data_IF_811359868400
#
_entry.id   IF_811359868400
#
_cell.length_a   1.000
_cell.length_b   1.000
_cell.length_c   1.000
_cell.angle_alpha   90.00
_cell.angle_beta   90.00
_cell.angle_gamma   90.00
#
_symmetry.space_group_name_H-M   'P 1'
#
loop_
_entity.id
_entity.type
_entity.pdbx_description
1 polymer ?
#
# COMPACT_ATOMS: atom_id res chain seq x y z
N UNK A 1 -9.79 40.57 -11.81
CA UNK A 1 -10.85 39.15 -12.64
C UNK A 1 -10.83 37.82 -12.29
N UNK A 2 -11.25 36.95 -13.07
CA UNK A 2 -11.34 35.26 -12.60
C UNK A 2 -10.67 34.51 -13.63
N UNK A 3 -9.48 34.25 -12.91
CA UNK A 3 -8.30 33.52 -13.80
C UNK A 3 -8.93 31.85 -13.65
N UNK A 4 -9.21 31.48 -14.79
CA UNK A 4 -9.32 29.89 -14.79
C UNK A 4 -8.46 29.39 -15.22
N UNK A 5 -7.80 28.32 -14.32
CA UNK A 5 -6.40 27.32 -13.79
C UNK A 5 -7.08 25.92 -14.49
N UNK A 6 -6.33 25.25 -14.87
CA UNK A 6 -6.67 23.54 -15.39
C UNK A 6 -5.83 22.77 -14.15
N UNK A 7 -5.91 22.06 -13.35
CA UNK A 7 -5.54 20.97 -12.92
C UNK A 7 -5.92 19.81 -13.59
N UNK A 8 -5.57 18.89 -14.06
CA UNK A 8 -5.76 17.80 -14.10
C UNK A 8 -6.64 17.62 -15.43
N UNK A 9 -8.15 16.81 -15.30
CA UNK A 9 -9.30 17.45 -16.41
C UNK A 9 -10.21 18.46 -15.91
N UNK A 10 -10.30 19.09 -14.91
CA UNK A 10 -10.77 20.17 -14.26
C UNK A 10 -10.38 21.62 -14.51
N UNK A 11 -11.29 22.61 -14.54
CA UNK A 11 -10.92 24.10 -14.48
C UNK A 11 -11.10 24.42 -12.94
N UNK A 12 -10.32 25.08 -12.02
CA UNK A 12 -10.30 25.94 -11.39
C UNK A 12 -10.63 27.22 -11.39
N UNK A 13 -11.55 28.47 -10.71
CA UNK A 13 -11.50 29.25 -10.73
C UNK A 13 -10.64 30.09 -9.37
N UNK A 14 -9.59 31.15 -9.94
CA UNK A 14 -9.24 31.86 -8.93
C UNK A 14 -9.69 33.37 -9.17
N UNK A 15 -10.35 34.21 -7.76
CA UNK A 15 -10.53 35.67 -7.93
C UNK A 15 -9.15 36.03 -7.70
N UNK A 16 -8.76 37.24 -8.45
CA UNK A 16 -7.95 37.92 -8.36
C UNK A 16 -8.41 39.36 -8.23
N UNK A 17 -7.28 39.93 -7.03
CA UNK A 17 -7.91 41.98 -7.10
C UNK A 17 -6.97 42.04 -7.86
N UNK A 18 -7.32 43.83 -8.28
CA UNK A 18 -6.41 43.96 -8.99
C UNK A 18 -4.53 44.29 -8.81
N UNK A 19 -4.52 44.77 -8.06
CA UNK A 19 -2.72 44.30 -7.64
C UNK A 19 -2.49 42.97 -7.74
N UNK A 20 -3.46 42.15 -7.77
CA UNK A 20 -2.47 40.63 -8.02
C UNK A 20 -2.71 40.54 -9.67
N UNK A 21 -3.20 41.13 -10.22
CA UNK A 21 -3.88 40.96 -12.13
C UNK A 21 -2.63 41.66 -12.50
N UNK A 22 -2.20 42.84 -12.08
CA UNK A 22 -0.88 43.82 -12.55
C UNK A 22 0.66 42.61 -12.16
N UNK A 23 0.72 42.13 -11.27
CA UNK A 23 1.28 40.96 -11.23
C UNK A 23 1.56 39.94 -11.98
N UNK A 24 0.31 39.66 -12.22
CA UNK A 24 -0.04 38.33 -13.03
C UNK A 24 0.49 38.74 -14.76
N UNK A 25 0.03 39.88 -14.79
CA UNK A 25 0.64 40.27 -16.20
C UNK A 25 1.96 40.44 -16.51
N UNK A 26 2.35 41.09 -15.30
CA UNK A 26 3.76 41.02 -15.20
C UNK A 26 5.33 39.85 -15.34
N UNK A 27 4.04 39.07 -14.21
CA UNK A 27 4.61 37.21 -14.53
C UNK A 27 4.71 36.29 -15.71
N UNK A 28 3.45 37.11 -16.29
CA UNK A 28 3.61 36.73 -18.44
C UNK A 28 4.69 37.23 -19.27
N UNK A 29 5.36 38.09 -18.84
CA UNK A 29 6.10 39.29 -20.11
C UNK A 29 5.05 40.08 -20.62
N UNK A 30 3.96 40.24 -20.22
CA UNK A 30 3.20 40.83 -21.30
C UNK A 30 3.54 42.75 -20.93
N UNK A 31 4.35 42.71 -22.71
CA UNK A 31 4.24 44.41 -22.93
C UNK A 31 2.87 44.94 -23.69
N UNK A 32 2.89 46.20 -23.06
CA UNK A 32 1.71 47.40 -23.75
C UNK A 32 1.12 48.32 -22.84
N UNK A 33 1.14 49.24 -23.37
CA UNK A 33 0.35 50.42 -22.46
C UNK A 33 -1.01 50.50 -22.55
N UNK A 34 -2.07 50.87 -21.67
CA UNK A 34 -3.33 51.52 -22.23
C UNK A 34 -4.55 50.49 -22.32
N UNK A 35 -4.28 49.25 -22.49
CA UNK A 35 -5.31 48.39 -22.93
C UNK A 35 -6.96 48.70 -22.20
N UNK A 36 -7.81 48.27 -22.53
CA UNK A 36 -8.77 48.84 -21.96
C UNK A 36 -8.81 47.08 -20.66
N UNK A 37 -8.94 47.26 -19.35
CA UNK A 37 -9.19 46.48 -18.36
C UNK A 37 -9.71 45.00 -18.70
N UNK A 38 -11.01 44.91 -19.92
CA UNK A 38 -11.23 43.45 -20.13
C UNK A 38 -10.24 42.93 -21.02
N UNK A 39 -9.69 43.71 -22.17
CA UNK A 39 -9.06 43.19 -22.74
C UNK A 39 -7.54 42.19 -22.37
N UNK A 40 -6.99 43.65 -21.20
CA UNK A 40 -6.12 42.47 -20.70
C UNK A 40 -6.49 41.30 -19.86
N UNK A 41 -7.66 41.16 -18.97
CA UNK A 41 -7.89 39.80 -18.49
C UNK A 41 -7.97 39.12 -19.46
N UNK A 42 -8.44 39.33 -20.89
CA UNK A 42 -8.97 38.24 -21.81
C UNK A 42 -7.42 37.70 -22.05
N UNK A 43 -6.32 38.88 -22.30
CA UNK A 43 -4.82 38.25 -22.98
C UNK A 43 -4.05 37.79 -21.58
N UNK A 44 -4.17 38.16 -20.37
CA UNK A 44 -3.90 36.96 -19.29
C UNK A 44 -4.21 35.60 -19.49
N UNK A 45 -5.40 35.57 -19.53
CA UNK A 45 -6.20 34.41 -20.35
C UNK A 45 -5.80 33.57 -20.77
N UNK A 46 -5.52 33.80 -22.26
CA UNK A 46 -5.28 33.68 -23.58
C UNK A 46 -3.45 32.90 -22.88
N UNK A 47 -2.69 34.00 -22.30
CA UNK A 47 -1.32 33.42 -22.51
C UNK A 47 -1.13 32.53 -21.61
N UNK A 48 -1.96 32.72 -20.53
CA UNK A 48 -2.35 31.70 -19.20
C UNK A 48 -2.28 30.18 -20.32
N UNK A 49 -3.63 30.02 -20.64
CA UNK A 49 -4.08 28.78 -21.17
C UNK A 49 -2.50 28.52 -22.12
N UNK A 50 -1.84 28.98 -23.13
CA UNK A 50 -1.20 28.80 -23.73
C UNK A 50 0.66 28.43 -22.91
N UNK A 51 0.46 28.74 -21.95
CA UNK A 51 2.36 28.63 -21.10
C UNK A 51 1.71 27.46 -20.34
N UNK A 52 0.38 27.30 -19.46
CA UNK A 52 0.37 26.36 -18.47
C UNK A 52 -0.94 25.46 -18.54
N UNK A 53 -2.13 25.53 -18.62
CA UNK A 53 -3.29 25.10 -19.14
C UNK A 53 -3.37 23.81 -20.02
N UNK A 54 -2.13 24.24 -21.52
CA UNK A 54 -2.81 23.22 -22.76
C UNK A 54 -1.21 22.24 -22.05
N UNK A 55 -0.23 22.69 -21.56
CA UNK A 55 1.18 21.80 -21.70
C UNK A 55 0.35 21.07 -20.70
N UNK A 56 -0.15 21.59 -19.32
CA UNK A 56 -0.65 20.71 -18.12
C UNK A 56 -1.75 19.28 -18.24
N UNK A 57 -2.59 20.07 -19.50
CA UNK A 57 -3.32 18.82 -19.77
C UNK A 57 -2.88 18.18 -20.67
N UNK A 58 -1.76 18.12 -21.65
CA UNK A 58 -0.97 17.70 -22.19
C UNK A 58 -0.14 16.59 -21.93
N UNK A 59 -0.27 16.71 -20.77
CA UNK A 59 1.54 15.88 -19.85
C UNK A 59 0.26 15.15 -19.06
N UNK A 60 -0.85 15.62 -18.61
CA UNK A 60 -1.46 14.55 -17.60
C UNK A 60 -2.12 13.50 -18.65
N UNK A 61 -3.03 13.74 -19.73
CA UNK A 61 -3.27 13.14 -21.19
C UNK A 61 -2.82 11.88 -21.25
N UNK A 62 -1.14 12.90 -21.56
CA UNK A 62 -0.19 11.67 -21.81
C UNK A 62 0.30 10.41 -20.97
N UNK A 63 0.41 10.86 -19.53
CA UNK A 63 0.66 9.91 -18.28
C UNK A 63 -0.90 9.01 -17.94
N UNK A 64 -1.89 9.64 -18.00
CA UNK A 64 -3.05 9.53 -17.89
C UNK A 64 -3.17 8.03 -19.02
N UNK A 65 -3.20 8.21 -19.93
CA UNK A 65 -3.39 7.06 -21.47
C UNK A 65 -3.08 5.97 -20.86
N UNK A 66 -1.99 6.04 -20.37
CA UNK A 66 -1.03 4.69 -19.85
C UNK A 66 -1.24 4.09 -18.71
N UNK A 67 -2.19 5.01 -17.65
CA UNK A 67 -2.50 4.75 -16.09
C UNK A 67 -2.92 3.45 -16.45
N UNK A 68 -2.83 2.20 -15.70
CA UNK A 68 -3.32 0.76 -15.49
C UNK A 68 -2.78 -0.69 -16.44
N UNK A 69 -1.98 0.31 -18.05
CA UNK A 69 -1.51 -0.42 -18.75
C UNK A 69 -0.02 -1.51 -18.59
N UNK A 70 0.14 -1.96 -18.23
CA UNK A 70 1.26 -2.53 -18.01
C UNK A 70 2.61 -2.04 -19.13
N UNK A 71 3.59 -2.12 -18.77
CA UNK A 71 4.74 -2.09 -19.99
C UNK A 71 4.44 -3.25 -20.29
N UNK A 72 4.27 -3.27 -21.96
CA UNK A 72 4.44 -4.42 -22.98
C UNK A 72 5.82 -5.07 -23.03
N UNK A 73 6.16 -6.17 -22.69
CA UNK A 73 7.54 -6.28 -23.18
C UNK A 73 7.63 -6.50 -24.78
N UNK A 74 9.00 -6.53 -25.44
CA UNK A 74 9.01 -6.19 -26.97
C UNK A 74 8.01 -7.70 -27.46
N UNK A 75 7.29 -7.55 -28.33
CA UNK A 75 6.65 -9.04 -28.81
C UNK A 75 7.28 -9.33 -30.30
N UNK A 76 7.62 -10.46 -30.58
CA UNK A 76 7.72 -11.20 -31.41
C UNK A 76 6.77 -10.66 -32.53
N UNK A 77 6.72 -10.53 -33.61
CA UNK A 77 5.83 -10.65 -34.41
C UNK A 77 4.48 -11.43 -34.76
N UNK A 78 4.08 -12.44 -34.45
CA UNK A 78 3.89 -14.09 -34.31
C UNK A 78 2.93 -13.56 -33.42
N UNK A 79 2.64 -13.16 -32.42
CA UNK A 79 1.82 -12.77 -31.17
C UNK A 79 0.15 -12.06 -31.62
N UNK A 80 -0.99 -12.78 -31.56
CA UNK A 80 -2.18 -11.84 -31.29
C UNK A 80 -2.65 -11.06 -30.54
N UNK A 81 -2.83 -9.71 -30.82
CA UNK A 81 -2.70 -8.18 -29.68
C UNK A 81 -3.52 -8.65 -28.74
N UNK A 82 -4.36 -9.16 -28.68
CA UNK A 82 -5.44 -9.61 -27.62
C UNK A 82 -5.66 -11.03 -26.59
N UNK A 83 -4.89 -11.76 -26.87
CA UNK A 83 -4.73 -13.06 -25.92
C UNK A 83 -3.53 -12.94 -24.68
N UNK A 84 -2.58 -11.66 -24.80
CA UNK A 84 -1.47 -11.11 -23.57
C UNK A 84 -2.43 -11.34 -21.87
N UNK A 85 -2.37 -12.24 -21.17
CA UNK A 85 -2.54 -12.17 -19.82
C UNK A 85 -1.80 -11.73 -18.96
N UNK A 86 -2.12 -10.15 -18.70
CA UNK A 86 -1.32 -9.30 -17.78
C UNK A 86 -0.95 -9.62 -16.38
N UNK A 87 -1.19 -10.77 -15.67
CA UNK A 87 -1.39 -10.68 -14.41
C UNK A 87 -0.01 -12.14 -14.78
N UNK A 88 0.69 -12.62 -15.47
CA UNK A 88 1.77 -12.93 -15.13
C UNK A 88 2.85 -12.40 -15.29
N UNK A 89 2.79 -11.00 -15.49
CA UNK A 89 3.63 -9.75 -15.39
C UNK A 89 3.95 -9.51 -14.04
N UNK A 90 3.28 -10.13 -12.83
CA UNK A 90 3.33 -9.97 -11.37
C UNK A 90 4.37 -11.04 -11.16
N UNK A 91 5.17 -10.96 -10.07
CA UNK A 91 6.08 -12.18 -9.36
C UNK A 91 5.04 -12.86 -8.85
N UNK A 92 5.19 -14.15 -9.24
CA UNK A 92 4.67 -15.35 -8.21
C UNK A 92 5.15 -15.31 -6.89
N UNK A 93 5.02 -14.70 -5.72
CA UNK A 93 5.55 -14.64 -4.50
C UNK A 93 5.54 -15.81 -3.72
N UNK A 94 4.34 -16.91 -4.21
CA UNK A 94 3.60 -17.97 -3.30
C UNK A 94 4.83 -18.67 -2.54
N UNK A 95 6.00 -19.02 -3.49
CA UNK A 95 6.71 -19.79 -2.94
C UNK A 95 7.67 -19.16 -1.29
N UNK A 96 7.93 -17.66 -1.49
CA UNK A 96 8.69 -16.70 -0.81
C UNK A 96 7.63 -16.98 0.36
N UNK A 97 6.55 -16.70 0.34
CA UNK A 97 5.48 -16.73 1.39
C UNK A 97 5.25 -17.87 2.60
N UNK A 98 5.53 -19.17 1.52
CA UNK A 98 5.55 -20.42 1.80
C UNK A 98 6.67 -20.63 2.67
N UNK A 99 7.61 -19.84 2.49
CA UNK A 99 9.27 -20.41 3.25
C UNK A 99 9.40 -19.26 4.53
N UNK A 100 9.05 -18.13 4.55
CA UNK A 100 8.90 -16.95 5.33
C UNK A 100 7.97 -17.59 6.45
N UNK A 101 6.69 -18.07 6.15
CA UNK A 101 5.83 -18.71 6.94
C UNK A 101 6.17 -19.98 7.78
N UNK A 102 6.53 -20.70 7.32
CA UNK A 102 7.39 -22.10 7.26
C UNK A 102 8.85 -21.47 8.67
N UNK A 103 9.56 -20.49 8.50
CA UNK A 103 11.10 -20.05 9.85
C UNK A 103 9.62 -19.00 10.58
N UNK A 104 9.18 -19.02 10.09
CA UNK A 104 8.06 -18.06 11.30
C UNK A 104 7.82 -19.22 12.26
N UNK A 105 7.16 -20.30 11.74
CA UNK A 105 6.66 -21.16 12.16
C UNK A 105 7.59 -22.23 13.23
N UNK A 106 8.88 -22.26 12.46
CA UNK A 106 9.70 -22.71 13.55
C UNK A 106 10.32 -22.28 14.72
N UNK A 107 10.54 -20.78 13.98
CA UNK A 107 11.27 -19.97 15.31
C UNK A 107 10.48 -19.71 16.65
N UNK A 108 8.84 -19.28 16.26
CA UNK A 108 8.21 -19.54 17.52
C UNK A 108 8.22 -21.30 18.18
N UNK A 109 7.89 -22.36 17.00
CA UNK A 109 8.35 -23.47 18.17
C UNK A 109 9.33 -23.31 19.09
N UNK A 110 10.56 -23.32 18.45
CA UNK A 110 11.74 -23.20 18.83
C UNK A 110 11.53 -22.26 20.33
N UNK A 111 11.78 -21.23 20.62
CA UNK A 111 11.12 -20.16 21.56
C UNK A 111 9.89 -20.37 22.57
N UNK A 112 8.96 -21.78 22.17
CA UNK A 112 8.33 -22.21 22.91
C UNK A 112 8.85 -23.90 24.05
N UNK A 113 9.38 -23.85 23.02
CA UNK A 113 10.29 -25.50 23.61
C UNK A 113 11.16 -25.26 24.11
N UNK A 114 12.00 -23.83 24.03
CA UNK A 114 12.77 -23.65 24.95
C UNK A 114 12.51 -22.87 26.43
N UNK A 115 11.51 -22.61 26.71
CA UNK A 115 11.03 -22.15 27.87
C UNK A 115 9.82 -22.93 28.50
N UNK A 116 9.36 -23.72 27.66
CA UNK A 116 8.32 -24.98 28.39
C UNK A 116 9.22 -26.30 27.88
N UNK A 117 8.35 -27.27 29.10
CA UNK A 117 9.02 -28.44 29.12
C UNK A 117 7.78 -29.13 28.12
N UNK A 118 8.33 -30.06 27.44
CA UNK A 118 7.40 -30.66 26.01
C UNK A 118 6.12 -31.26 26.45
N UNK A 119 5.76 -31.26 27.30
CA UNK A 119 4.36 -31.69 28.55
C UNK A 119 3.25 -30.43 28.45
N UNK A 120 4.08 -29.50 28.05
CA UNK A 120 3.04 -27.80 28.06
C UNK A 120 3.53 -27.13 26.56
N UNK A 121 4.65 -27.86 26.00
CA UNK A 121 4.82 -26.84 24.65
C UNK A 121 3.73 -27.71 23.25
N UNK A 122 4.33 -28.96 23.39
CA UNK A 122 3.33 -29.08 22.37
C UNK A 122 1.79 -29.46 22.29
N UNK A 123 1.01 -29.55 23.39
CA UNK A 123 -0.27 -29.21 23.14
C UNK A 123 -0.82 -27.29 22.92
N UNK A 124 0.51 -26.83 23.54
CA UNK A 124 -0.01 -25.36 23.18
C UNK A 124 0.58 -24.92 21.59
N UNK A 125 1.40 -25.58 21.16
CA UNK A 125 1.61 -25.79 19.93
C UNK A 125 0.60 -26.24 19.07
N UNK A 126 0.17 -27.08 19.47
CA UNK A 126 -0.70 -28.08 18.36
C UNK A 126 -1.81 -27.00 18.59
N UNK A 127 -2.72 -26.37 19.39
CA UNK A 127 -3.40 -25.86 20.12
C UNK A 127 -3.44 -24.06 19.14
N UNK A 128 -2.42 -23.40 19.90
CA UNK A 128 -2.07 -22.24 18.70
C UNK A 128 -2.04 -22.01 18.13
N UNK A 129 -0.53 -22.70 17.29
CA UNK A 129 -0.37 -22.45 16.12
C UNK A 129 -0.74 -22.79 14.89
N UNK A 130 -1.08 -24.50 15.53
CA UNK A 130 -2.03 -25.51 14.00
C UNK A 130 -3.15 -25.25 14.31
N UNK A 131 -3.61 -24.80 15.01
CA UNK A 131 -4.59 -24.64 15.42
C UNK A 131 -5.89 -25.62 15.28
N UNK A 132 -5.45 -26.72 16.01
CA UNK A 132 -6.17 -28.12 16.41
C UNK A 132 -6.95 -27.84 17.82
N UNK A 133 -8.18 -28.26 17.30
CA UNK A 133 -9.49 -28.10 19.05
C UNK A 133 -8.73 -29.23 20.33
N UNK A 134 -8.65 -28.82 21.02
CA UNK A 134 -8.43 -29.02 22.32
C UNK A 134 -8.97 -30.53 22.44
N UNK A 135 -10.47 -30.80 22.37
CA UNK A 135 -10.90 -31.98 21.98
C UNK A 135 -10.31 -32.84 20.73
N UNK A 136 -10.19 -32.97 19.86
CA UNK A 136 -9.33 -33.36 19.26
C UNK A 136 -7.67 -33.65 19.69
N UNK A 137 -6.82 -32.66 20.22
CA UNK A 137 -5.65 -33.29 20.57
C UNK A 137 -5.81 -34.37 22.24
N UNK A 138 -7.24 -33.90 22.69
CA UNK A 138 -6.81 -34.58 23.87
C UNK A 138 -7.52 -36.20 23.27
N UNK A 139 -8.17 -36.42 22.17
CA UNK A 139 -8.10 -37.87 21.94
C UNK A 139 -6.94 -38.39 21.37
N UNK A 140 -5.99 -37.38 20.42
CA UNK A 140 -4.88 -38.05 20.17
C UNK A 140 -3.72 -38.60 21.25
N UNK A 141 -3.87 -37.79 22.34
CA UNK A 141 -2.96 -38.21 23.62
C UNK A 141 -3.60 -39.19 24.59
N UNK A 142 -5.35 -39.63 24.31
CA UNK A 142 -5.70 -40.39 25.24
C UNK A 142 -5.86 -39.70 26.63
N UNK A 143 -6.01 -38.14 26.69
CA UNK A 143 -6.19 -37.46 28.12
C UNK A 143 -7.60 -37.04 27.90
N UNK A 144 -7.95 -36.57 29.50
CA UNK A 144 -8.97 -35.96 29.27
C UNK A 144 -8.78 -33.89 29.00
N UNK A 145 -9.78 -33.59 28.34
CA UNK A 145 -10.14 -31.97 28.15
C UNK A 145 -9.37 -31.49 29.13
N UNK A 146 -10.17 -31.44 30.37
CA UNK A 146 -9.73 -30.76 31.35
C UNK A 146 -8.20 -30.35 31.83
N UNK A 147 -7.30 -31.92 31.31
CA UNK A 147 -6.19 -32.34 31.94
C UNK A 147 -5.38 -31.09 30.79
N UNK A 148 -5.78 -30.94 29.50
CA UNK A 148 -5.32 -30.11 28.38
C UNK A 148 -5.36 -28.56 28.84
N UNK A 149 -6.61 -28.43 29.08
CA UNK A 149 -6.90 -26.69 29.35
C UNK A 149 -5.84 -26.51 30.77
N UNK A 150 -5.93 -27.41 31.75
CA UNK A 150 -5.04 -26.90 32.63
C UNK A 150 -3.41 -26.85 32.34
N UNK A 151 -2.82 -27.85 31.55
CA UNK A 151 -1.77 -27.89 30.73
C UNK A 151 -1.34 -26.32 30.26
N UNK A 152 -2.55 -26.21 29.29
CA UNK A 152 -1.95 -24.69 28.74
C UNK A 152 -2.40 -23.61 29.88
N UNK A 153 -3.21 -23.73 30.89
CA UNK A 153 -3.48 -22.71 31.72
C UNK A 153 -2.03 -22.79 32.63
N UNK A 154 -0.79 -23.06 32.74
CA UNK A 154 0.81 -23.29 33.14
C UNK A 154 1.10 -22.85 31.93
N UNK A 155 0.85 -23.25 30.85
CA UNK A 155 1.62 -22.68 29.48
C UNK A 155 2.17 -21.15 29.58
N UNK A 156 0.68 -20.67 29.97
CA UNK A 156 0.20 -19.10 29.57
C UNK A 156 0.79 -18.72 30.80
N UNK A 157 0.95 -18.86 31.97
CA UNK A 157 1.58 -18.48 33.15
C UNK A 157 2.90 -18.81 33.41
N UNK A 158 3.78 -19.87 32.78
CA UNK A 158 5.24 -19.50 32.23
C UNK A 158 5.59 -18.49 31.71
N UNK A 159 5.12 -18.63 30.58
CA UNK A 159 4.89 -17.26 28.75
C UNK A 159 4.93 -16.31 29.71
N UNK A 160 4.08 -15.80 30.48
CA UNK A 160 3.31 -14.36 30.68
C UNK A 160 4.96 -13.76 31.89
N UNK A 161 5.09 -14.85 32.44
CA UNK A 161 6.33 -14.41 33.83
C UNK A 161 7.81 -14.01 32.75
N UNK A 162 8.05 -14.70 31.42
CA UNK A 162 9.28 -14.53 30.59
C UNK A 162 8.72 -13.32 29.77
N UNK A 163 7.74 -13.07 29.36
CA UNK A 163 6.90 -12.07 28.39
C UNK A 163 6.19 -11.37 29.21
N UNK A 164 6.23 -10.50 29.75
CA UNK A 164 4.92 -9.67 30.56
C UNK A 164 4.10 -8.77 29.51
N UNK A 165 4.96 -8.34 28.63
CA UNK A 165 3.95 -7.65 27.58
C UNK A 165 3.76 -8.51 26.02
N UNK A 166 3.46 -7.78 25.29
CA UNK A 166 2.98 -8.38 24.00
C UNK A 166 4.73 -7.63 23.18
N UNK A 167 4.75 -6.71 23.49
CA UNK A 167 6.00 -6.31 22.57
C UNK A 167 7.30 -6.75 23.03
N UNK A 168 7.24 -7.62 23.54
CA UNK A 168 8.10 -8.37 24.72
C UNK A 168 8.85 -9.41 23.95
N UNK A 169 7.55 -10.23 23.08
CA UNK A 169 7.90 -11.33 22.36
C UNK A 169 8.98 -11.09 20.92
N UNK A 170 9.93 -12.02 21.21
CA UNK A 170 10.66 -11.16 19.77
C UNK A 170 9.82 -11.97 18.49
N UNK A 171 10.76 -10.93 17.69
CA UNK A 171 9.94 -11.27 16.03
C UNK A 171 11.41 -11.78 15.27
N UNK A 172 10.86 -12.89 14.48
CA UNK A 172 12.05 -13.77 13.36
C UNK A 172 12.66 -12.70 12.28
N UNK A 173 11.66 -11.36 12.21
CA UNK A 173 12.14 -10.68 11.09
C UNK A 173 13.28 -9.26 12.12
N UNK A 174 13.54 -9.66 13.15
CA UNK A 174 14.05 -8.55 13.92
C UNK A 174 13.61 -7.27 14.53
#
# INVERSE_FOLDING_TARGET
>A
MRLSVRYEEKFQTIELNDKETEQMWVSLSLEGEELFKSDKEHLIQDTFNEEFNKPDYNNWHKFDRNRGISKRPFRKDEESEDATDHMDYFPDNTHEMARDKKEEYEYYCEIIRAILKPKHSEPFIAVYLDGMSMTEYAKREGVSKSAISHRLDTAKKNLKKVFPESSTFPSCHG
#
